data_IF_783264648209
#
_entry.id   IF_783264648209
#
_cell.length_a   1.000
_cell.length_b   1.000
_cell.length_c   1.000
_cell.angle_alpha   90.00
_cell.angle_beta   90.00
_cell.angle_gamma   90.00
#
_symmetry.space_group_name_H-M   'P 1'
#
loop_
_entity.id
_entity.type
_entity.pdbx_description
1 polymer ?
#
# COMPACT_ATOMS: atom_id res chain seq x y z
N UNK A 1 8.56 20.32 22.75
CA UNK A 1 9.71 19.72 23.37
C UNK A 1 8.93 17.95 24.18
N UNK A 2 8.70 17.28 23.88
CA UNK A 2 7.54 16.28 24.18
C UNK A 2 7.86 15.95 25.44
N UNK A 3 6.74 15.87 26.48
CA UNK A 3 6.77 15.30 27.87
C UNK A 3 7.10 13.93 28.07
N UNK A 4 7.80 13.54 27.26
CA UNK A 4 8.17 11.98 27.68
C UNK A 4 9.51 11.99 27.19
N UNK A 5 10.24 13.04 26.37
CA UNK A 5 11.49 13.31 26.45
C UNK A 5 12.03 14.16 27.49
N UNK A 6 11.04 15.35 28.24
CA UNK A 6 11.61 15.55 29.60
C UNK A 6 11.30 14.61 30.95
N UNK A 7 10.66 13.85 30.92
CA UNK A 7 10.59 12.94 31.92
C UNK A 7 12.44 11.95 31.48
N UNK A 8 12.23 11.91 30.20
CA UNK A 8 13.97 10.67 30.45
C UNK A 8 14.69 11.52 30.64
N UNK A 9 14.68 12.58 30.19
CA UNK A 9 16.13 13.49 30.08
C UNK A 9 16.10 14.02 31.96
N UNK A 10 15.23 14.40 32.77
CA UNK A 10 14.86 14.71 33.89
C UNK A 10 15.35 13.30 34.69
N UNK A 11 15.10 11.96 34.78
CA UNK A 11 15.69 10.96 34.97
C UNK A 11 17.06 10.56 35.02
N UNK A 12 17.18 11.22 33.41
CA UNK A 12 19.05 10.40 33.18
C UNK A 12 20.50 11.52 33.90
N UNK A 13 19.21 13.26 34.19
CA UNK A 13 19.99 13.70 34.73
C UNK A 13 20.12 13.10 36.08
N UNK A 14 19.09 13.21 37.02
CA UNK A 14 19.15 12.55 38.68
C UNK A 14 20.34 11.22 38.59
N UNK A 15 20.45 10.69 37.78
CA UNK A 15 21.06 9.78 37.79
C UNK A 15 22.80 9.52 37.36
N UNK A 16 23.00 11.03 37.34
CA UNK A 16 24.36 11.15 37.19
C UNK A 16 25.16 11.55 35.29
N UNK A 17 23.97 11.56 34.86
CA UNK A 17 24.48 11.56 33.20
C UNK A 17 24.78 13.42 32.97
N UNK A 18 26.17 13.42 32.97
CA UNK A 18 26.89 15.12 32.78
C UNK A 18 27.10 15.22 31.31
N UNK A 19 26.84 14.49 30.43
CA UNK A 19 27.27 14.79 28.61
C UNK A 19 25.72 14.76 28.22
N UNK A 20 25.23 15.85 27.73
CA UNK A 20 24.21 16.36 26.73
C UNK A 20 24.80 15.69 25.38
N UNK A 21 25.81 15.45 25.10
CA UNK A 21 26.23 14.88 23.87
C UNK A 21 25.23 13.28 23.44
N UNK A 22 24.90 13.09 22.33
CA UNK A 22 24.15 11.90 22.17
C UNK A 22 25.61 10.54 22.20
N UNK A 23 25.26 9.35 22.40
CA UNK A 23 26.14 8.91 22.67
C UNK A 23 26.45 7.78 21.36
N UNK A 24 27.79 7.34 21.20
CA UNK A 24 28.33 6.98 19.63
C UNK A 24 27.05 5.99 19.29
N UNK A 25 26.46 6.61 18.06
CA UNK A 25 25.67 5.36 17.64
C UNK A 25 26.11 4.51 16.93
N UNK A 26 25.70 3.08 17.06
CA UNK A 26 26.13 2.00 15.83
C UNK A 26 25.46 2.51 14.59
N UNK A 27 26.55 3.10 13.72
CA UNK A 27 26.14 3.80 12.35
C UNK A 27 24.90 2.36 11.58
N UNK A 28 25.11 2.69 9.90
CA UNK A 28 24.03 2.04 9.29
C UNK A 28 25.20 0.42 9.24
N UNK A 29 24.72 -0.16 9.71
CA UNK A 29 25.62 -1.80 9.51
C UNK A 29 25.67 -2.16 8.41
N UNK A 30 27.09 -2.14 7.85
CA UNK A 30 27.59 -2.02 6.41
C UNK A 30 27.33 -3.53 6.12
N UNK A 31 26.71 -3.85 4.67
CA UNK A 31 27.15 -5.29 4.35
C UNK A 31 29.32 -5.26 3.83
N UNK A 32 29.32 -6.17 4.62
CA UNK A 32 30.86 -6.54 4.47
C UNK A 32 30.83 -7.46 2.96
N UNK A 33 32.23 -6.83 2.16
CA UNK A 33 32.34 -7.76 0.46
C UNK A 33 32.56 -9.46 0.83
N UNK A 34 32.58 -9.64 2.40
CA UNK A 34 32.93 -11.50 2.72
C UNK A 34 31.41 -12.17 3.02
N UNK A 35 30.56 -10.71 2.93
CA UNK A 35 29.15 -11.59 3.17
C UNK A 35 28.69 -11.59 1.61
N UNK A 36 28.99 -10.83 1.04
CA UNK A 36 28.65 -10.46 -0.61
C UNK A 36 29.34 -11.51 -1.02
N UNK A 37 30.54 -12.12 -1.16
CA UNK A 37 31.47 -13.29 -1.91
C UNK A 37 30.93 -14.47 -1.60
N UNK A 38 30.29 -14.63 0.41
CA UNK A 38 29.97 -15.80 0.23
C UNK A 38 28.27 -16.07 0.11
N UNK A 39 27.77 -15.64 -0.18
CA UNK A 39 26.36 -15.20 -1.14
C UNK A 39 26.60 -16.00 -2.68
N UNK A 40 27.58 -15.07 -3.12
CA UNK A 40 27.78 -15.66 -4.49
C UNK A 40 28.08 -17.10 -5.07
N UNK A 41 29.17 -17.43 -3.63
CA UNK A 41 29.87 -18.92 -4.05
C UNK A 41 28.56 -19.73 -3.49
N UNK A 42 27.59 -19.30 -2.13
CA UNK A 42 26.90 -20.64 -2.35
C UNK A 42 25.96 -20.46 -2.97
N UNK A 43 25.53 -19.36 -4.04
CA UNK A 43 24.44 -19.55 -5.63
C UNK A 43 25.38 -20.28 -6.20
N UNK A 44 26.60 -19.56 -6.35
CA UNK A 44 27.26 -20.93 -7.38
C UNK A 44 27.09 -22.30 -7.41
N UNK A 45 27.24 -22.82 -5.68
CA UNK A 45 27.40 -24.23 -5.27
C UNK A 45 25.89 -24.32 -5.29
N UNK A 46 24.85 -23.81 -4.99
CA UNK A 46 23.65 -24.20 -5.39
C UNK A 46 22.68 -23.55 -5.72
N UNK A 47 22.09 -23.31 -7.27
CA UNK A 47 21.38 -22.67 -8.24
C UNK A 47 19.96 -22.76 -7.55
N UNK A 48 19.70 -23.90 -6.64
CA UNK A 48 18.70 -24.19 -6.09
C UNK A 48 17.81 -23.18 -4.88
N UNK A 49 19.45 -23.09 -3.87
CA UNK A 49 19.33 -22.20 -2.52
C UNK A 49 18.06 -21.21 -2.77
N UNK A 50 16.91 -21.02 -1.57
CA UNK A 50 16.10 -20.56 -1.50
C UNK A 50 16.58 -18.71 -0.65
N UNK A 51 15.87 -18.05 -0.90
CA UNK A 51 16.39 -16.84 -0.09
C UNK A 51 16.31 -17.02 1.44
N UNK A 52 15.72 -17.84 1.99
CA UNK A 52 15.54 -18.55 3.28
C UNK A 52 16.89 -19.22 3.73
N UNK A 53 16.99 -20.18 2.74
CA UNK A 53 18.46 -20.83 2.85
C UNK A 53 19.65 -20.28 2.97
N UNK A 54 20.19 -18.79 2.17
CA UNK A 54 21.35 -18.06 2.30
C UNK A 54 20.91 -16.78 3.30
N UNK A 55 19.68 -16.96 3.78
CA UNK A 55 19.17 -15.72 4.92
C UNK A 55 20.20 -16.85 6.29
N UNK A 56 19.43 -18.10 6.55
CA UNK A 56 20.18 -18.49 7.66
C UNK A 56 21.36 -19.06 7.42
N UNK A 57 21.36 -19.42 6.19
CA UNK A 57 23.08 -19.84 6.07
C UNK A 57 23.82 -18.93 6.62
N UNK A 58 24.08 -17.44 5.90
CA UNK A 58 25.45 -16.47 5.98
C UNK A 58 24.91 -15.12 6.27
N UNK A 59 23.18 -15.21 6.91
CA UNK A 59 23.00 -14.06 7.75
C UNK A 59 22.98 -12.94 6.63
N UNK A 60 22.54 -11.28 6.00
CA UNK A 60 21.92 -10.30 5.79
C UNK A 60 22.38 -10.37 4.19
N UNK A 61 21.57 -11.47 3.35
CA UNK A 61 21.28 -11.74 2.22
C UNK A 61 20.57 -11.02 2.03
N UNK A 62 19.50 -10.91 2.54
CA UNK A 62 18.36 -9.63 2.21
C UNK A 62 18.70 -7.84 2.10
N UNK A 63 20.09 -7.73 2.66
CA UNK A 63 21.10 -6.82 2.51
C UNK A 63 21.86 -6.47 1.14
N UNK A 64 22.36 -7.93 0.72
CA UNK A 64 23.07 -7.86 -0.46
C UNK A 64 22.15 -7.54 -1.66
N UNK A 65 20.67 -8.42 -1.37
CA UNK A 65 19.97 -8.24 -2.45
C UNK A 65 18.98 -6.75 -2.80
N UNK A 66 19.18 -6.34 -1.83
CA UNK A 66 18.32 -4.68 -1.50
C UNK A 66 19.41 -4.04 -2.93
N UNK A 67 21.16 -4.32 -2.40
CA UNK A 67 22.57 -3.77 -3.39
C UNK A 67 22.16 -4.27 -4.61
N UNK A 68 22.16 -5.43 -4.67
CA UNK A 68 21.91 -6.19 -6.26
C UNK A 68 21.08 -5.99 -6.96
N UNK A 69 20.19 -6.21 -6.45
CA UNK A 69 18.57 -6.10 -7.54
C UNK A 69 18.56 -4.89 -8.30
N UNK A 70 18.38 -3.46 -7.84
CA UNK A 70 18.57 -2.75 -8.56
C UNK A 70 19.77 -2.67 -9.49
N UNK A 71 20.89 -3.22 -9.31
CA UNK A 71 21.91 -3.38 -10.36
C UNK A 71 22.02 -3.79 -11.61
N UNK A 72 21.33 -4.94 -11.22
CA UNK A 72 20.48 -6.64 -11.79
C UNK A 72 19.22 -6.47 -12.95
N UNK A 73 18.70 -5.21 -12.63
CA UNK A 73 17.61 -4.49 -13.53
C UNK A 73 18.11 -3.91 -14.52
N UNK A 74 18.06 -4.46 -15.64
CA UNK A 74 18.44 -2.95 -16.81
C UNK A 74 17.20 -2.25 -16.74
N UNK A 75 17.44 -1.00 -18.06
CA UNK A 75 16.55 0.18 -17.99
C UNK A 75 15.53 -0.25 -18.63
N UNK A 76 15.83 -1.16 -19.77
CA UNK A 76 14.11 -2.18 -20.24
C UNK A 76 13.36 -2.86 -19.35
N UNK A 77 13.86 -3.33 -18.41
CA UNK A 77 13.14 -4.17 -17.55
C UNK A 77 12.27 -3.20 -16.55
N UNK A 78 12.80 -1.94 -16.13
CA UNK A 78 12.29 -0.97 -15.50
C UNK A 78 11.30 -0.41 -16.40
N UNK A 79 11.43 0.31 -17.33
CA UNK A 79 10.76 0.67 -17.91
C UNK A 79 9.07 0.00 -18.23
N UNK A 80 9.89 -1.56 -18.49
CA UNK A 80 8.60 -2.46 -18.43
C UNK A 80 7.72 -2.82 -17.58
N UNK A 81 8.57 -2.39 -15.94
CA UNK A 81 7.58 -2.72 -15.10
C UNK A 81 7.19 -1.57 -14.80
N UNK A 82 7.55 -0.50 -15.20
CA UNK A 82 6.98 0.69 -14.82
C UNK A 82 5.30 1.26 -16.04
N UNK A 83 5.75 0.33 -17.23
CA UNK A 83 4.53 0.62 -18.13
C UNK A 83 3.66 -0.10 -17.84
N UNK A 84 3.89 -1.22 -17.24
CA UNK A 84 2.75 -2.69 -16.79
C UNK A 84 2.13 -1.88 -15.06
N UNK A 85 2.62 -1.28 -14.43
CA UNK A 85 2.05 -0.37 -13.23
C UNK A 85 1.43 0.21 -13.96
N UNK A 86 1.55 1.10 -14.84
CA UNK A 86 0.82 2.21 -15.27
C UNK A 86 -0.23 2.09 -16.37
N UNK A 87 -0.32 1.18 -16.72
CA UNK A 87 -1.54 -0.08 -16.91
C UNK A 87 -2.50 -0.63 -16.53
N UNK A 88 -2.19 -0.90 -15.30
CA UNK A 88 -2.52 -1.41 -13.75
C UNK A 88 -3.38 -0.39 -13.15
N UNK A 89 -2.68 0.78 -13.23
CA UNK A 89 -3.23 1.79 -12.41
C UNK A 89 -4.42 2.43 -12.75
N UNK A 90 -3.99 2.54 -14.61
CA UNK A 90 -4.95 3.39 -15.67
C UNK A 90 -5.96 2.48 -15.75
N UNK A 91 -6.09 1.42 -15.59
CA UNK A 91 -7.31 0.24 -15.51
C UNK A 91 -8.33 0.11 -14.40
N UNK A 92 -7.70 0.37 -12.79
CA UNK A 92 -8.05 0.91 -11.73
C UNK A 92 -8.85 1.70 -11.70
N UNK A 93 -8.36 3.00 -12.21
CA UNK A 93 -9.04 4.12 -12.01
C UNK A 93 -10.12 4.34 -12.90
N UNK A 94 -9.80 3.97 -14.10
CA UNK A 94 -11.01 3.93 -15.34
C UNK A 94 -12.71 2.77 -14.47
N UNK A 95 -11.82 1.78 -14.22
CA UNK A 95 -12.74 1.19 -13.86
C UNK A 95 -13.91 1.56 -12.36
N UNK A 96 -12.85 1.87 -11.79
CA UNK A 96 -13.54 2.80 -10.34
C UNK A 96 -14.52 4.00 -11.01
N UNK A 97 -14.34 4.99 -11.73
CA UNK A 97 -14.88 5.51 -12.06
C UNK A 97 -16.27 5.67 -13.10
N UNK A 98 -15.86 4.55 -14.10
CA UNK A 98 -17.03 3.93 -14.57
C UNK A 98 -17.79 3.14 -13.77
N UNK A 99 -17.87 2.08 -12.71
CA UNK A 99 -18.78 1.79 -12.06
C UNK A 99 -19.44 3.02 -10.81
N UNK A 100 -18.81 3.61 -10.36
CA UNK A 100 -19.44 5.05 -9.95
C UNK A 100 -20.76 5.86 -10.89
N UNK A 101 -19.99 6.13 -12.06
CA UNK A 101 -21.01 6.97 -13.19
C UNK A 101 -22.20 5.95 -13.43
N UNK A 102 -21.87 4.79 -13.45
CA UNK A 102 -23.02 3.52 -13.60
C UNK A 102 -24.01 3.47 -12.47
N UNK A 103 -23.56 3.44 -11.32
CA UNK A 103 -24.08 2.99 -9.65
C UNK A 103 -25.15 4.66 -10.00
N UNK A 104 -24.65 6.08 -10.63
CA UNK A 104 -25.54 6.96 -10.34
C UNK A 104 -26.51 7.09 -11.46
N UNK A 105 -26.24 6.24 -12.48
CA UNK A 105 -27.45 6.67 -13.29
C UNK A 105 -28.66 5.45 -13.37
N UNK A 106 -28.32 4.56 -12.30
CA UNK A 106 -29.22 3.30 -11.77
C UNK A 106 -30.05 3.98 -10.82
N UNK A 107 -29.51 4.28 -9.79
CA UNK A 107 -29.95 5.42 -8.77
C UNK A 107 -30.97 6.41 -9.04
N UNK A 108 -30.18 7.44 -10.31
CA UNK A 108 -31.57 8.59 -10.85
C UNK A 108 -33.09 7.51 -11.53
N UNK A 109 -32.56 6.75 -12.16
CA UNK A 109 -33.53 5.92 -13.13
C UNK A 109 -34.77 5.23 -11.50
N UNK A 110 -34.07 4.78 -10.60
CA UNK A 110 -34.78 3.90 -9.61
C UNK A 110 -36.03 5.20 -8.96
N UNK A 111 -35.16 6.19 -8.76
CA UNK A 111 -35.94 7.34 -8.20
C UNK A 111 -37.53 7.99 -8.99
N UNK A 112 -36.71 8.19 -10.42
CA UNK A 112 -38.10 8.62 -11.70
C UNK A 112 -39.00 7.81 -11.70
N UNK A 113 -38.35 6.39 -11.82
CA UNK A 113 -39.31 5.41 -11.53
C UNK A 113 -40.77 5.03 -10.47
N UNK A 114 -39.86 5.40 -9.18
CA UNK A 114 -40.93 5.98 -8.16
C UNK A 114 -41.69 6.72 -8.03
N UNK A 115 -41.35 7.99 -8.61
CA UNK A 115 -42.26 8.90 -8.50
C UNK A 115 -43.29 8.69 -9.95
N UNK A 116 -42.97 7.84 -10.98
CA UNK A 116 -43.76 7.80 -11.83
C UNK A 116 -44.83 6.96 -11.56
N UNK A 117 -44.47 5.66 -10.41
CA UNK A 117 -45.26 4.68 -9.84
C UNK A 117 -46.67 5.36 -8.81
N UNK A 118 -45.98 6.57 -7.73
CA UNK A 118 -46.91 7.07 -7.10
C UNK A 118 -48.01 8.34 -8.45
N UNK A 119 -47.35 9.11 -9.18
CA UNK A 119 -48.41 9.65 -10.04
C UNK A 119 -49.04 8.89 -10.49
N UNK A 120 -48.97 7.85 -10.79
CA UNK A 120 -50.33 6.53 -11.22
C UNK A 120 -51.18 5.99 -10.35
N UNK A 121 -50.56 6.01 -9.37
CA UNK A 121 -51.57 5.27 -8.54
C UNK A 121 -52.18 5.95 -7.81
N UNK A 122 -51.98 7.42 -7.73
CA UNK A 122 -52.48 8.82 -7.20
C UNK A 122 -53.47 9.08 -7.97
N UNK A 123 -53.39 9.31 -9.53
CA UNK A 123 -54.38 9.16 -10.49
C UNK A 123 -54.99 8.39 -10.48
N UNK A 124 -54.87 6.61 -10.18
CA UNK A 124 -56.11 5.68 -9.95
C UNK A 124 -56.65 5.58 -8.60
N UNK A 125 -56.32 6.31 -7.72
CA UNK A 125 -57.25 6.41 -6.41
C UNK A 125 -57.94 7.46 -6.59
N UNK A 126 -57.40 8.26 -7.06
CA UNK A 126 -58.28 9.93 -7.67
C UNK A 126 -59.24 9.74 -8.93
N UNK A 127 -59.52 8.88 -9.73
CA UNK A 127 -60.38 8.42 -10.59
C UNK A 127 -61.14 7.59 -10.23
N UNK A 128 -61.02 6.53 -9.03
CA UNK A 128 -62.21 5.53 -8.03
C UNK A 128 -62.51 6.45 -7.59
N UNK A 129 -62.42 7.39 -6.51
CA UNK A 129 -63.13 8.05 -5.91
C UNK A 129 -64.54 9.37 -6.53
N UNK A 130 -63.36 9.67 -7.58
CA UNK A 130 -64.63 10.44 -8.61
C UNK A 130 -65.69 9.77 -9.11
N UNK A 131 -65.63 8.32 -8.91
CA UNK A 131 -66.93 7.46 -9.57
C UNK A 131 -67.46 7.04 -8.68
N UNK A 132 -67.14 6.39 -7.67
CA UNK A 132 -67.93 6.40 -6.00
C UNK A 132 -69.11 7.82 -5.42
N UNK A 133 -68.23 9.00 -5.78
CA UNK A 133 -69.00 10.23 -5.74
C UNK A 133 -70.50 10.61 -6.03
N UNK A 134 -70.44 9.84 -7.71
CA UNK A 134 -71.35 10.06 -8.46
C UNK A 134 -72.52 9.08 -8.34
#
# INVERSE_FOLDING_TARGET
MDIKNVRKWSREFNSGRTNVHDEERSGRPSVSDAIVQAVEAEMLKNRRATIRDLEEKLGGYHKVSARWVPKQLTEDHQWKMMEQLRLIKGATWTNIVQTARISKLVAGMAVAMNEIVEVVTVNHQIHQETERLV
#
